data_IF_402984971529
#
_entry.id   IF_402984971529
#
_cell.length_a   1.000
_cell.length_b   1.000
_cell.length_c   1.000
_cell.angle_alpha   90.00
_cell.angle_beta   90.00
_cell.angle_gamma   90.00
#
_symmetry.space_group_name_H-M   'P 1'
#
loop_
_entity.id
_entity.type
_entity.pdbx_description
1 polymer ?
#
# COMPACT_ATOMS: atom_id res chain seq x y z
N UNK A 1 7.71 33.87 13.82
CA UNK A 1 6.36 32.90 14.00
C UNK A 1 5.80 33.52 12.93
N UNK A 2 5.03 32.47 11.90
CA UNK A 2 4.32 32.51 11.36
C UNK A 2 3.65 31.25 11.52
N UNK A 3 2.12 31.28 11.02
CA UNK A 3 0.62 30.41 12.05
C UNK A 3 1.03 29.50 11.14
N UNK A 4 0.83 28.20 11.82
CA UNK A 4 0.84 26.53 11.73
C UNK A 4 0.19 26.56 10.47
N UNK A 5 -0.05 26.11 9.72
CA UNK A 5 -0.69 25.66 8.57
C UNK A 5 -1.47 24.52 8.98
N UNK A 6 -3.10 25.30 9.44
CA UNK A 6 -3.53 23.55 9.79
C UNK A 6 -4.43 23.42 7.99
N UNK A 7 -3.65 22.17 7.77
CA UNK A 7 -4.13 21.81 6.33
C UNK A 7 -5.43 20.96 7.11
N UNK A 8 -6.90 21.18 6.45
CA UNK A 8 -8.03 20.61 6.45
C UNK A 8 -7.98 19.54 6.26
N UNK A 9 -9.22 18.94 7.13
CA UNK A 9 -9.10 17.43 7.09
C UNK A 9 -10.97 16.67 6.83
N UNK A 10 -10.92 17.35 5.03
CA UNK A 10 -11.88 16.89 4.90
C UNK A 10 -11.95 16.75 3.43
N UNK A 11 -11.44 15.52 2.81
CA UNK A 11 -11.79 14.60 1.95
C UNK A 11 -11.27 12.61 1.72
N UNK A 12 -12.24 11.88 1.25
CA UNK A 12 -12.02 10.86 1.89
C UNK A 12 -11.27 9.68 0.72
N UNK A 13 -10.10 10.38 0.69
CA UNK A 13 -9.31 8.88 0.39
C UNK A 13 -8.50 8.26 1.60
N UNK A 14 -8.86 7.19 2.26
CA UNK A 14 -8.20 5.87 2.61
C UNK A 14 -7.38 5.03 1.88
N UNK A 15 -7.07 5.95 1.12
CA UNK A 15 -5.43 5.19 0.50
C UNK A 15 -4.25 5.77 1.45
N UNK A 16 -3.77 5.13 2.52
CA UNK A 16 -2.33 5.88 3.07
C UNK A 16 -1.45 5.68 2.00
N UNK A 17 -0.93 6.67 1.93
CA UNK A 17 0.10 7.04 0.82
C UNK A 17 1.41 6.37 1.35
N UNK A 18 1.37 4.87 1.65
CA UNK A 18 2.65 4.41 1.78
C UNK A 18 2.99 4.32 0.54
N UNK A 19 4.43 4.33 -0.18
CA UNK A 19 4.95 4.22 -1.25
C UNK A 19 5.44 2.56 -1.11
N UNK A 20 4.78 2.04 -2.20
CA UNK A 20 5.38 0.71 -2.53
C UNK A 20 6.42 0.06 -1.95
N UNK A 21 7.61 0.71 -1.97
CA UNK A 21 8.79 0.37 -1.44
C UNK A 21 8.79 0.62 0.22
N UNK A 22 7.81 1.39 0.98
CA UNK A 22 7.98 1.12 2.43
C UNK A 22 7.18 -0.13 2.62
N UNK A 23 6.41 -0.52 2.10
CA UNK A 23 5.58 -1.81 2.84
C UNK A 23 6.14 -2.82 3.02
N UNK A 24 6.27 -3.22 4.03
CA UNK A 24 7.35 -4.79 4.75
C UNK A 24 6.20 -5.67 5.04
N UNK A 25 6.77 -7.03 5.37
CA UNK A 25 5.83 -7.75 5.67
C UNK A 25 5.77 -7.90 7.09
N UNK A 26 4.42 -8.04 7.46
CA UNK A 26 4.03 -8.58 8.49
C UNK A 26 2.81 -6.78 8.70
N UNK A 27 2.98 -6.10 8.29
CA UNK A 27 2.25 -4.44 7.91
C UNK A 27 0.90 -5.33 7.49
N UNK A 28 0.15 -3.97 8.54
CA UNK A 28 -1.41 -3.48 7.95
C UNK A 28 -1.56 -2.78 7.50
N UNK A 29 -2.03 -2.55 6.39
CA UNK A 29 -2.65 -1.66 5.20
C UNK A 29 -4.26 -1.68 5.05
N UNK A 30 -4.70 -0.57 4.92
CA UNK A 30 -6.18 -0.07 4.29
C UNK A 30 -6.04 -0.39 2.87
N UNK A 31 -6.40 -1.63 2.15
CA UNK A 31 -6.43 -1.89 0.98
C UNK A 31 -8.32 -2.09 0.34
N UNK A 32 -8.65 -1.40 -0.49
CA UNK A 32 -10.09 -1.25 -0.88
C UNK A 32 -11.19 -0.66 0.24
N UNK A 33 -10.97 0.09 1.46
CA UNK A 33 -11.86 -0.32 2.23
C UNK A 33 -11.50 -1.31 3.03
N UNK A 34 -10.61 -2.16 2.92
CA UNK A 34 -10.27 -3.52 3.98
C UNK A 34 -9.31 -3.83 5.12
N UNK A 35 -8.60 -3.85 5.94
CA UNK A 35 -7.96 -4.36 6.50
C UNK A 35 -7.30 -5.84 5.78
N UNK A 36 -5.96 -5.54 5.18
CA UNK A 36 -5.02 -6.33 4.98
C UNK A 36 -4.02 -6.33 5.72
N UNK A 37 -3.31 -7.72 6.14
CA UNK A 37 -2.35 -7.91 6.12
C UNK A 37 -0.97 -8.45 5.07
N UNK A 38 -0.01 -7.72 5.31
CA UNK A 38 1.44 -7.86 4.07
C UNK A 38 1.60 -9.16 4.69
N UNK A 39 1.85 -10.24 3.74
CA UNK A 39 2.31 -11.55 4.25
C UNK A 39 3.92 -11.06 3.58
N UNK A 40 4.18 -11.10 2.70
CA UNK A 40 4.98 -10.87 1.64
C UNK A 40 5.57 -9.79 0.52
N UNK A 41 6.66 -9.62 0.51
CA UNK A 41 6.64 -8.75 -0.59
C UNK A 41 8.10 -8.97 -1.66
N UNK A 42 7.95 -9.20 -2.83
CA UNK A 42 8.85 -9.73 -3.79
C UNK A 42 8.89 -7.97 -4.78
N UNK A 43 10.40 -8.33 -4.75
CA UNK A 43 11.20 -7.04 -5.87
C UNK A 43 11.05 -8.18 -7.42
N UNK A 44 10.38 -7.61 -8.08
CA UNK A 44 9.75 -8.84 -9.53
C UNK A 44 10.82 -7.52 -10.29
N UNK A 45 12.10 -7.98 -11.28
CA UNK A 45 12.30 -7.55 -12.47
C UNK A 45 11.92 -8.39 -13.80
N UNK A 46 11.10 -8.07 -14.78
CA UNK A 46 10.41 -8.39 -15.70
C UNK A 46 11.90 -8.38 -16.75
N UNK A 47 12.01 -9.20 -17.70
CA UNK A 47 13.05 -9.27 -19.00
C UNK A 47 13.13 -8.03 -19.88
N UNK A 48 11.71 -7.67 -19.47
CA UNK A 48 11.27 -6.58 -20.45
C UNK A 48 10.36 -5.75 -19.62
N UNK A 49 10.78 -4.61 -19.20
CA UNK A 49 9.71 -3.64 -18.48
C UNK A 49 10.23 -3.28 -17.05
N UNK A 50 9.26 -1.89 -16.48
CA UNK A 50 10.12 -1.32 -15.39
C UNK A 50 9.89 -2.79 -14.00
N UNK A 51 11.25 -2.19 -13.24
CA UNK A 51 10.63 -3.56 -12.25
C UNK A 51 9.65 -3.19 -10.81
N UNK A 52 8.98 -3.88 -10.62
CA UNK A 52 7.60 -3.96 -9.62
C UNK A 52 8.19 -4.44 -8.43
N UNK A 53 6.92 -4.56 -7.30
CA UNK A 53 6.83 -4.76 -6.02
C UNK A 53 6.04 -5.75 -6.38
N UNK A 54 5.80 -6.75 -5.74
CA UNK A 54 4.28 -7.59 -5.58
C UNK A 54 4.33 -8.05 -4.45
N UNK A 55 3.40 -7.85 -3.98
CA UNK A 55 2.84 -8.03 -2.55
C UNK A 55 1.40 -8.65 -2.33
N UNK A 56 1.88 -9.91 -1.63
CA UNK A 56 0.85 -10.67 -1.15
C UNK A 56 0.19 -10.87 0.29
N UNK A 57 -0.74 -10.24 0.41
CA UNK A 57 -1.40 -9.40 1.28
C UNK A 57 -2.86 -10.43 1.85
N UNK A 58 -3.09 -10.15 2.81
CA UNK A 58 -4.10 -11.41 3.63
C UNK A 58 -5.06 -10.43 4.49
N UNK A 59 -6.35 -10.61 3.94
CA UNK A 59 -7.56 -9.53 4.26
C UNK A 59 -7.86 -10.25 5.60
N UNK A 60 -7.46 -9.40 6.77
CA UNK A 60 -7.96 -10.24 8.30
C UNK A 60 -8.99 -9.75 8.19
N UNK A 61 -10.22 -9.40 7.65
CA UNK A 61 -11.84 -9.96 7.87
C UNK A 61 -11.91 -11.14 7.43
N UNK A 62 -11.84 -11.51 6.02
CA UNK A 62 -12.30 -12.69 4.99
C UNK A 62 -11.26 -13.59 5.15
N UNK A 63 -10.01 -13.51 5.18
CA UNK A 63 -8.90 -14.63 5.69
C UNK A 63 -8.20 -14.61 4.16
N UNK A 64 -9.36 -14.57 2.74
CA UNK A 64 -8.76 -14.33 1.64
C UNK A 64 -7.53 -13.53 1.28
N UNK A 65 -6.50 -14.00 0.44
CA UNK A 65 -4.98 -13.88 0.19
C UNK A 65 -5.57 -13.39 -1.37
N UNK A 66 -4.75 -11.95 -1.32
CA UNK A 66 -4.81 -11.46 -2.71
C UNK A 66 -2.90 -10.86 -3.06
N UNK A 67 -3.06 -10.99 -4.14
CA UNK A 67 -1.49 -10.87 -4.68
C UNK A 67 -1.92 -9.42 -5.37
N UNK A 68 -0.94 -8.38 -5.44
CA UNK A 68 -1.29 -6.97 -6.15
C UNK A 68 -0.21 -6.19 -6.30
N UNK A 69 0.30 -5.72 -7.70
CA UNK A 69 1.16 -5.63 -8.13
C UNK A 69 1.32 -3.46 -7.19
N UNK A 70 2.44 -3.25 -6.49
CA UNK A 70 2.27 -2.32 -6.19
C UNK A 70 3.43 -1.17 -6.74
N UNK A 71 3.05 -0.02 -7.23
CA UNK A 71 3.80 0.69 -7.92
C UNK A 71 4.08 1.94 -7.12
N UNK A 72 5.01 2.69 -7.25
CA UNK A 72 5.51 4.06 -6.44
C UNK A 72 4.21 5.49 -7.21
N UNK A 73 3.33 4.27 -8.04
CA UNK A 73 2.38 5.58 -8.79
C UNK A 73 1.47 5.67 -8.03
N UNK A 74 0.84 4.48 -7.33
CA UNK A 74 -0.59 4.12 -6.59
C UNK A 74 -0.47 5.05 -5.29
N UNK A 75 -1.43 5.85 -5.05
CA UNK A 75 -1.37 6.75 -4.53
C UNK A 75 -2.95 7.11 -3.38
#
# INVERSE_FOLDING_TARGET
MGPLSVQDPERGTTAMPIKATDVKKGQFIIWEGQLHQILETEHVKPGKGPAYIQAKMKNVKIGGIKINRLNSDDR
#
